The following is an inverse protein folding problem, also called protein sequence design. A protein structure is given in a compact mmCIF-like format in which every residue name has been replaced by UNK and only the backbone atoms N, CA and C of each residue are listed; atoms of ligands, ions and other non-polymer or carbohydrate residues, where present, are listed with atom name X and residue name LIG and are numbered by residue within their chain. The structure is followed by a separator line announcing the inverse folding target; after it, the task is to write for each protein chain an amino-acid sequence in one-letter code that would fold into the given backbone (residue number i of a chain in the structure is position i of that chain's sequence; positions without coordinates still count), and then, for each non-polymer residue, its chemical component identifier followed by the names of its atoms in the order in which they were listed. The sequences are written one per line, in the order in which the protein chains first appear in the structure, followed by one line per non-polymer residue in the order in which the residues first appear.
data_IF_835769798496
#
_entry.id   IF_835769798496
#
_cell.length_a   1.000
_cell.length_b   1.000
_cell.length_c   1.000
_cell.angle_alpha   90.00
_cell.angle_beta   90.00
_cell.angle_gamma   90.00
#
_symmetry.space_group_name_H-M   'P 1'
#
loop_
_entity.id
_entity.type
_entity.pdbx_description
1 polymer ?
#
# COMPACT_ATOMS: atom_id res chain seq x y z
N UNK A 1 -15.43 4.58 -2.81
CA UNK A 1 -14.33 4.19 -2.24
C UNK A 1 -13.12 3.88 -3.44
N UNK A 2 -11.89 4.03 -3.14
CA UNK A 2 -10.71 3.75 -3.54
C UNK A 2 -10.00 3.45 -2.87
N UNK A 3 -8.94 2.17 -3.62
CA UNK A 3 -7.62 1.17 -3.07
C UNK A 3 -6.48 2.18 -3.84
N UNK A 4 -5.36 2.38 -2.83
CA UNK A 4 -3.94 2.17 -3.25
C UNK A 4 -3.51 0.82 -3.30
N UNK A 5 -2.76 0.47 -4.24
CA UNK A 5 -2.06 -1.01 -3.96
C UNK A 5 -0.53 -0.82 -4.02
N UNK A 6 0.43 -1.16 -3.61
CA UNK A 6 1.58 -1.25 -3.54
C UNK A 6 1.97 -3.09 -3.70
N UNK A 7 3.44 -2.90 -4.43
CA UNK A 7 3.92 -4.21 -4.38
C UNK A 7 5.13 -4.37 -4.62
N UNK A 8 5.40 -5.09 -4.14
CA UNK A 8 7.29 -4.94 -4.31
C UNK A 8 7.89 -6.28 -3.67
N UNK A 9 9.39 -7.00 -3.64
CA UNK A 9 10.08 -7.96 -3.40
C UNK A 9 11.01 -7.48 -2.52
N UNK A 10 11.19 -8.15 -1.19
CA UNK A 10 12.11 -7.84 -0.60
C UNK A 10 13.62 -7.70 -1.15
N UNK A 11 14.23 -6.98 -0.76
CA UNK A 11 15.67 -7.26 -1.47
C UNK A 11 16.59 -7.99 -0.48
N UNK A 12 16.98 -8.98 -1.08
CA UNK A 12 17.62 -9.94 -0.01
C UNK A 12 18.69 -9.87 0.88
N UNK A 13 19.31 -8.53 0.59
CA UNK A 13 20.47 -8.39 1.86
C UNK A 13 19.61 -7.54 2.56
N UNK A 14 18.46 -7.01 2.85
CA UNK A 14 17.98 -5.83 3.39
C UNK A 14 16.55 -6.59 4.60
N UNK A 15 16.76 -8.09 3.99
CA UNK A 15 15.34 -9.07 5.23
C UNK A 15 14.95 -8.56 6.48
N UNK A 16 16.52 -8.46 7.04
CA UNK A 16 16.24 -8.35 9.06
C UNK A 16 15.79 -6.39 8.38
N UNK A 17 16.82 -5.96 8.18
CA UNK A 17 16.55 -4.34 8.03
C UNK A 17 14.49 -4.21 7.47
N UNK A 18 14.04 -4.56 6.71
CA UNK A 18 12.79 -4.65 6.10
C UNK A 18 12.27 -5.10 7.20
N UNK A 19 11.76 -6.25 7.83
CA UNK A 19 11.51 -6.88 9.12
C UNK A 19 11.09 -5.76 10.64
N UNK A 20 12.28 -5.31 10.88
CA UNK A 20 12.35 -4.14 11.58
C UNK A 20 11.52 -2.91 11.43
N UNK A 21 11.48 -2.52 10.16
CA UNK A 21 10.87 -1.27 9.99
C UNK A 21 9.55 -1.26 9.39
N UNK A 22 8.98 -2.46 8.95
CA UNK A 22 7.43 -2.49 8.39
C UNK A 22 6.90 -2.08 9.96
N UNK A 23 6.63 -2.28 11.04
CA UNK A 23 5.74 -2.57 12.20
C UNK A 23 5.35 -0.85 11.99
N UNK A 24 6.71 0.09 12.23
CA UNK A 24 6.78 1.17 12.22
C UNK A 24 6.42 2.32 11.15
N UNK A 25 6.82 1.88 10.06
CA UNK A 25 5.83 1.82 8.75
C UNK A 25 4.68 1.87 8.49
N UNK A 26 3.95 1.17 8.93
CA UNK A 26 2.61 1.16 8.89
C UNK A 26 1.92 1.76 9.67
N UNK A 27 2.23 2.27 10.89
CA UNK A 27 1.87 2.99 11.94
C UNK A 27 1.72 4.64 11.16
N UNK A 28 3.02 4.58 11.03
CA UNK A 28 2.88 6.09 10.25
C UNK A 28 2.01 6.72 9.08
N UNK A 29 2.00 5.37 7.92
CA UNK A 29 1.08 5.68 6.65
C UNK A 29 -0.52 5.82 7.54
N UNK A 30 -0.93 4.80 8.75
CA UNK A 30 -2.06 4.93 9.01
C UNK A 30 -2.55 6.20 9.87
N UNK A 31 -1.14 6.70 10.56
CA UNK A 31 -1.24 7.89 11.34
C UNK A 31 -1.62 9.27 10.73
N UNK A 32 -1.42 9.11 9.03
CA UNK A 32 -1.41 10.08 8.18
C UNK A 32 -3.07 11.02 8.25
N UNK A 33 -3.43 9.20 8.60
CA UNK A 33 -4.95 9.75 8.32
C UNK A 33 -5.98 9.62 7.04
N UNK A 34 -7.21 9.16 7.04
CA UNK A 34 -8.26 8.98 5.65
C UNK A 34 -8.09 7.50 5.30
N UNK A 35 -7.28 6.85 6.09
CA UNK A 35 -7.16 5.34 5.48
C UNK A 35 -8.24 4.77 6.46
N UNK A 36 -9.34 3.89 6.16
CA UNK A 36 -10.44 3.44 6.17
C UNK A 36 -10.12 2.04 6.73
N UNK A 37 -8.96 1.24 5.46
CA UNK A 37 -8.57 -0.24 5.74
C UNK A 37 -7.47 -0.31 5.21
N UNK A 38 -6.34 -1.21 6.01
CA UNK A 38 -5.34 -1.10 5.87
C UNK A 38 -5.06 -2.83 5.31
N UNK A 39 -4.51 -3.40 4.53
CA UNK A 39 -4.18 -5.03 4.39
C UNK A 39 -3.45 -5.51 3.71
N UNK A 40 -2.61 -6.18 4.46
CA UNK A 40 -1.07 -6.97 3.80
C UNK A 40 -1.57 -8.47 3.34
N UNK A 41 -0.87 -8.29 2.17
CA UNK A 41 -0.92 -10.07 1.31
C UNK A 41 0.24 -10.66 0.99
N UNK A 42 0.37 -11.74 1.12
CA UNK A 42 1.40 -12.69 1.01
C UNK A 42 0.99 -13.20 -0.62
N UNK A 43 1.18 -13.06 -1.80
CA UNK A 43 0.79 -13.56 -3.00
C UNK A 43 1.83 -15.04 -2.63
N UNK A 44 0.48 -16.30 -3.33
CA UNK A 44 0.45 -17.20 -3.45
C UNK A 44 1.25 -17.70 -4.71
N UNK A 45 1.18 -17.01 -5.34
CA UNK A 45 1.75 -16.90 -7.32
C UNK A 45 1.59 -15.86 -7.75
N UNK A 46 2.45 -15.70 -8.71
CA UNK A 46 2.90 -14.14 -9.34
C UNK A 46 4.46 -13.49 -9.25
N UNK A 47 4.53 -12.67 -9.62
CA UNK A 47 6.25 -11.75 -9.55
C UNK A 47 6.47 -11.47 -7.92
N UNK A 48 5.84 -10.84 -6.81
CA UNK A 48 5.95 -10.37 -5.97
C UNK A 48 5.34 -11.06 -4.16
N UNK A 49 6.23 -10.90 -3.75
CA UNK A 49 6.38 -11.28 -2.64
C UNK A 49 5.22 -10.13 -1.28
N UNK A 50 5.27 -8.73 -1.78
CA UNK A 50 4.64 -8.14 -0.72
C UNK A 50 3.44 -7.88 -1.68
N UNK A 51 2.27 -7.26 -1.42
CA UNK A 51 1.45 -6.53 -1.38
C UNK A 51 0.50 -5.93 -0.25
N UNK A 52 0.28 -4.59 -0.23
CA UNK A 52 -0.62 -3.73 0.64
C UNK A 52 -1.10 -3.06 -0.02
N UNK A 53 -3.00 -3.10 1.12
CA UNK A 53 -3.47 -2.60 -0.21
C UNK A 53 -4.13 -1.35 0.96
N UNK A 54 -4.31 0.24 0.85
CA UNK A 54 -5.19 0.95 1.22
C UNK A 54 -6.40 1.68 0.88
N UNK A 55 -7.17 1.30 2.00
CA UNK A 55 -8.67 1.82 1.34
C UNK A 55 -8.76 3.25 1.41
N UNK A 56 -9.75 3.97 0.78
CA UNK A 56 -9.62 5.46 1.16
C UNK A 56 -11.85 5.85 0.83
N UNK A 57 -12.48 6.12 1.46
CA UNK A 57 -13.70 6.78 1.37
C UNK A 57 -13.57 7.10 -0.17
N UNK A 58 -12.71 8.33 -0.88
CA UNK A 58 -12.73 8.46 -2.08
C UNK A 58 -11.43 9.37 -2.26
N UNK A 59 -11.55 10.07 -3.78
CA UNK A 59 -10.22 10.23 -4.24
C UNK A 59 -9.72 11.18 -3.64
N UNK A 60 -10.53 12.22 -3.34
CA UNK A 60 -9.82 13.65 -1.94
C UNK A 60 -9.21 12.84 -0.74
N UNK A 61 -9.75 12.36 -0.09
CA UNK A 61 -8.84 11.39 1.25
C UNK A 61 -7.84 10.86 0.64
N UNK A 62 -7.48 9.83 -0.25
CA UNK A 62 -6.37 9.46 -0.70
C UNK A 62 -5.49 10.63 -1.29
N UNK A 63 -5.95 11.76 -2.04
CA UNK A 63 -5.05 12.61 -2.52
C UNK A 63 -3.92 13.49 -1.13
N UNK A 64 -5.53 13.77 -0.19
CA UNK A 64 -5.11 14.56 0.83
C UNK A 64 -3.69 13.38 1.84
N UNK A 65 -3.97 11.83 2.06
CA UNK A 65 -2.99 11.18 2.62
C UNK A 65 -1.91 11.09 1.66
N UNK A 66 -2.24 11.11 0.59
CA UNK A 66 -0.53 10.93 -0.25
C UNK A 66 0.60 11.89 -0.45
N UNK A 67 0.03 13.08 0.16
CA UNK A 67 0.75 14.51 0.07
C UNK A 67 1.24 14.65 1.09
N UNK A 68 0.76 13.92 2.57
CA UNK A 68 1.45 13.81 3.81
C UNK A 68 2.91 13.62 3.67
N UNK A 69 3.90 14.62 4.36
CA UNK A 69 5.08 14.07 4.24
C UNK A 69 5.50 12.82 5.04
N UNK A 70 4.86 12.09 5.63
CA UNK A 70 4.78 11.24 6.70
C UNK A 70 5.04 9.46 5.83
N UNK A 71 3.77 10.50 4.70
CA UNK A 71 3.61 9.18 3.89
C UNK A 71 4.58 9.21 2.61
N UNK A 72 4.92 10.34 2.11
CA UNK A 72 6.11 9.95 0.72
C UNK A 72 7.31 9.23 2.01
N UNK A 73 7.52 9.73 2.96
CA UNK A 73 8.90 9.09 3.42
C UNK A 73 9.21 7.90 3.73
N UNK A 74 7.97 7.17 3.73
CA UNK A 74 7.16 5.82 3.82
C UNK A 74 8.13 5.32 2.57
N UNK A 75 7.13 5.84 1.71
CA UNK A 75 7.31 5.26 0.10
C UNK A 75 8.11 5.51 -0.33
N UNK A 76 9.21 6.65 0.31
CA UNK A 76 11.23 6.78 -0.54
C UNK A 76 12.03 5.00 0.49
N UNK A 77 11.74 5.36 1.82
CA UNK A 77 12.03 4.30 2.44
C UNK A 77 11.84 3.08 2.25
N UNK A 78 10.79 2.34 1.52
CA UNK A 78 10.84 1.19 0.69
C UNK A 78 10.99 1.09 0.09
N UNK A 79 11.80 1.85 -0.79
CA UNK A 79 12.64 1.50 -2.08
C UNK A 79 14.01 1.49 -2.00
N UNK A 80 14.51 1.86 -0.26
CA UNK A 80 15.83 1.52 -0.38
C UNK A 80 15.63 -0.24 0.40
N UNK A 81 14.73 -0.41 0.93
CA UNK A 81 14.40 -2.23 1.34
C UNK A 81 14.39 -3.09 0.67
N UNK A 82 13.22 -2.61 -1.02
CA UNK A 82 12.20 -3.32 -1.44
C UNK A 82 12.88 -3.11 -3.23
N UNK A 83 12.93 -4.24 -4.14
CA UNK A 83 12.97 -4.35 -5.20
C UNK A 83 12.03 -3.95 -6.16
N UNK A 84 11.37 -3.64 -6.94
CA UNK A 84 10.22 -3.84 -8.36
C UNK A 84 9.17 -3.26 -7.63
N UNK A 85 9.31 -1.69 -7.15
CA UNK A 85 8.40 -0.98 -6.25
C UNK A 85 6.79 -0.51 -7.17
N UNK A 86 5.97 -1.65 -7.15
CA UNK A 86 4.89 -0.98 -8.25
C UNK A 86 3.55 -0.61 -7.18
N UNK A 87 2.97 0.53 -8.04
CA UNK A 87 1.83 1.25 -7.26
C UNK A 87 0.69 1.34 -8.10
N UNK A 88 -0.48 1.18 -7.69
CA UNK A 88 -1.64 1.29 -8.85
C UNK A 88 -2.96 1.78 -7.70
N UNK A 89 -3.65 2.49 -8.31
CA UNK A 89 -4.86 3.28 -7.62
C UNK A 89 -5.74 3.11 -8.27
N UNK A 90 -6.92 1.84 -7.66
CA UNK A 90 -7.64 1.42 -8.28
C UNK A 90 -9.28 1.85 -7.85
N UNK A 91 -10.25 2.49 -8.60
CA UNK A 91 -11.63 2.81 -8.40
C UNK A 91 -12.21 1.48 -8.71
N UNK A 92 -14.05 1.93 -8.53
CA UNK A 92 -15.01 0.81 -9.03
C UNK A 92 -14.98 0.58 -10.57
N UNK A 93 -15.05 -0.61 -10.92
CA UNK A 93 -15.65 -0.35 -12.36
C UNK A 93 -16.67 -0.08 -12.45
N UNK A 94 -16.66 0.97 -13.67
CA UNK A 94 -17.66 1.90 -14.07
C UNK A 94 -19.09 0.35 -14.54
N UNK A 95 -18.39 -0.76 -15.15
CA UNK A 95 -19.18 -1.88 -15.31
C UNK A 95 -19.81 -2.71 -14.12
N UNK A 96 -19.62 -2.80 -13.21
CA UNK A 96 -19.26 -3.19 -12.06
C UNK A 96 -19.36 -2.65 -10.70
N UNK A 97 -20.01 -1.31 -10.30
CA UNK A 97 -19.65 -0.60 -9.53
C UNK A 97 -19.72 -0.91 -8.23
N UNK A 98 -20.86 -1.78 -8.06
CA UNK A 98 -20.87 -2.52 -6.99
C UNK A 98 -20.44 -3.65 -6.49
N UNK A 99 -20.24 -4.76 -5.60
CA UNK A 99 -19.63 -6.37 -5.52
C UNK A 99 -21.07 -6.57 -5.91
N UNK A 100 -20.56 -7.84 -6.75
CA UNK A 100 -21.80 -8.91 -6.99
C UNK A 100 -21.87 -10.38 -5.88
N UNK A 101 -22.58 -10.54 -4.86
CA UNK A 101 -22.59 -11.44 -4.06
C UNK A 101 -23.59 -12.55 -4.71
N UNK A 102 -22.87 -13.91 -5.37
CA UNK A 102 -24.21 -14.88 -5.84
C UNK A 102 -24.45 -15.61 -4.49
#
# INVERSE_FOLDING_TARGET
MVLYSLKWNIHPDKAEAYAAWTKGAIQRTLGAGGVTEFRGYRPASGAFQVVVTYEFADMAAWAAWYAAETVQAVLMEVRTLANDVTSELWGPSPIVPQPIRP
#
